data_IF_325350259246
#
_entry.id   IF_325350259246
#
_cell.length_a   1.000
_cell.length_b   1.000
_cell.length_c   1.000
_cell.angle_alpha   90.00
_cell.angle_beta   90.00
_cell.angle_gamma   90.00
#
_symmetry.space_group_name_H-M   'P 1'
#
loop_
_entity.id
_entity.type
_entity.pdbx_description
1 polymer ?
#
# COMPACT_ATOMS: atom_id res chain seq x y z
N UNK A 1 -31.48 -64.79 -30.37
CA UNK A 1 -32.76 -63.17 -30.21
C UNK A 1 -31.92 -62.22 -31.34
N UNK A 2 -32.65 -61.63 -32.73
CA UNK A 2 -32.56 -60.66 -33.52
C UNK A 2 -33.61 -59.57 -32.76
N UNK A 3 -33.07 -58.42 -32.95
CA UNK A 3 -33.75 -57.48 -33.41
C UNK A 3 -33.31 -55.85 -33.81
N UNK A 4 -33.38 -55.07 -34.54
CA UNK A 4 -32.33 -54.25 -35.50
C UNK A 4 -33.25 -53.05 -35.92
N UNK A 5 -32.84 -51.91 -36.02
CA UNK A 5 -33.12 -50.84 -36.52
C UNK A 5 -31.96 -49.57 -36.52
N UNK A 6 -31.59 -48.68 -37.44
CA UNK A 6 -32.21 -48.42 -38.73
C UNK A 6 -33.53 -47.36 -38.93
N UNK A 7 -33.52 -45.99 -39.25
CA UNK A 7 -32.54 -45.05 -39.44
C UNK A 7 -33.58 -44.01 -39.50
N UNK A 8 -33.05 -42.33 -39.76
CA UNK A 8 -32.14 -41.73 -40.99
C UNK A 8 -31.49 -40.43 -40.19
N UNK A 9 -30.73 -39.61 -41.11
CA UNK A 9 -30.04 -38.93 -41.62
C UNK A 9 -31.46 -38.02 -42.44
N UNK A 10 -30.81 -36.94 -42.49
CA UNK A 10 -30.72 -35.80 -43.24
C UNK A 10 -30.27 -34.67 -43.26
N UNK A 11 -29.47 -34.57 -44.64
CA UNK A 11 -28.36 -33.24 -45.21
C UNK A 11 -29.29 -32.49 -45.71
N UNK A 12 -28.87 -31.13 -45.40
CA UNK A 12 -28.75 -30.31 -46.87
C UNK A 12 -27.64 -29.45 -46.21
N UNK A 13 -27.26 -28.37 -47.91
CA UNK A 13 -25.99 -27.94 -47.78
C UNK A 13 -25.67 -26.27 -47.29
N UNK A 14 -24.10 -25.88 -47.39
CA UNK A 14 -23.12 -25.35 -47.41
C UNK A 14 -23.64 -23.91 -48.17
N UNK A 15 -24.06 -23.24 -47.95
CA UNK A 15 -22.42 -21.98 -48.51
C UNK A 15 -21.99 -20.92 -47.65
N UNK A 16 -20.68 -20.64 -47.47
CA UNK A 16 -19.80 -19.51 -47.12
C UNK A 16 -19.92 -18.15 -47.43
N UNK A 17 -20.22 -17.04 -46.36
CA UNK A 17 -19.43 -15.93 -46.53
C UNK A 17 -18.86 -16.00 -46.04
N UNK A 18 -17.04 -15.24 -46.43
CA UNK A 18 -16.01 -14.83 -45.77
C UNK A 18 -16.27 -13.09 -45.83
N UNK A 19 -15.68 -12.45 -44.78
CA UNK A 19 -15.21 -11.25 -44.80
C UNK A 19 -15.59 -9.99 -43.45
N UNK A 20 -14.36 -9.76 -43.29
CA UNK A 20 -14.67 -7.81 -42.23
C UNK A 20 -15.29 -8.29 -41.06
N UNK A 21 -15.13 -8.51 -39.96
CA UNK A 21 -15.41 -7.42 -38.69
C UNK A 21 -14.60 -8.01 -37.85
N UNK A 22 -13.09 -7.57 -37.83
CA UNK A 22 -12.19 -8.09 -37.24
C UNK A 22 -11.49 -6.42 -36.61
N UNK A 23 -12.17 -5.49 -36.03
CA UNK A 23 -11.23 -4.53 -35.65
C UNK A 23 -12.14 -3.53 -34.94
N UNK A 24 -13.05 -3.60 -33.47
CA UNK A 24 -13.63 -2.92 -32.85
C UNK A 24 -13.41 -3.58 -31.41
N UNK A 25 -13.45 -4.46 -31.11
CA UNK A 25 -14.09 -5.30 -29.96
C UNK A 25 -13.31 -4.57 -28.40
N UNK A 26 -12.32 -3.93 -28.64
CA UNK A 26 -11.88 -3.07 -26.98
C UNK A 26 -12.27 -2.10 -26.32
N UNK A 27 -12.93 -1.48 -27.08
CA UNK A 27 -13.95 -0.42 -26.66
C UNK A 27 -15.25 -0.72 -25.74
N UNK A 28 -15.71 -1.94 -26.28
CA UNK A 28 -17.02 -2.11 -26.34
C UNK A 28 -16.88 -3.21 -24.74
N UNK A 29 -16.40 -3.40 -24.52
CA UNK A 29 -15.93 -4.03 -22.80
C UNK A 29 -15.74 -2.53 -22.20
N UNK A 30 -14.96 -1.97 -21.74
CA UNK A 30 -15.09 -1.34 -21.14
C UNK A 30 -15.98 -0.33 -21.27
N UNK A 31 -16.76 0.07 -21.79
CA UNK A 31 -18.19 0.57 -22.14
C UNK A 31 -19.19 0.10 -20.91
N UNK A 32 -18.77 -1.61 -21.29
CA UNK A 32 -20.33 -2.70 -20.70
C UNK A 32 -19.55 -2.35 -18.78
N UNK A 33 -18.20 -2.15 -18.81
CA UNK A 33 -17.73 -2.06 -17.35
C UNK A 33 -18.10 -0.92 -16.63
N UNK A 34 -18.19 0.67 -17.53
CA UNK A 34 -18.52 1.39 -16.90
C UNK A 34 -20.15 1.33 -16.66
N UNK A 35 -21.08 1.42 -17.77
CA UNK A 35 -22.38 1.09 -17.14
C UNK A 35 -22.65 0.42 -16.51
N UNK A 36 -22.43 -1.06 -16.01
CA UNK A 36 -22.84 -1.79 -15.13
C UNK A 36 -22.10 -0.42 -13.86
N UNK A 37 -20.86 -0.33 -13.62
CA UNK A 37 -20.73 0.44 -12.14
C UNK A 37 -21.78 1.42 -12.02
N UNK A 38 -22.04 2.17 -13.25
CA UNK A 38 -22.87 3.47 -13.18
C UNK A 38 -24.35 2.77 -13.18
N UNK A 39 -24.94 1.47 -13.73
CA UNK A 39 -26.28 1.23 -12.86
C UNK A 39 -26.32 1.11 -11.16
N UNK A 40 -25.36 0.51 -10.77
CA UNK A 40 -25.05 0.16 -9.27
C UNK A 40 -24.77 1.86 -8.60
N UNK A 41 -24.74 2.19 -9.02
CA UNK A 41 -24.35 3.81 -8.49
C UNK A 41 -26.21 4.33 -8.52
N UNK A 42 -26.35 3.59 -9.49
CA UNK A 42 -28.18 4.51 -10.12
C UNK A 42 -29.15 4.03 -9.14
N UNK A 43 -29.39 2.73 -9.31
CA UNK A 43 -29.93 1.99 -8.35
C UNK A 43 -30.03 2.18 -6.83
N UNK A 44 -28.82 2.42 -6.41
CA UNK A 44 -28.55 3.22 -4.99
C UNK A 44 -29.11 4.20 -4.24
N UNK A 45 -29.32 5.23 -5.41
CA UNK A 45 -29.76 6.65 -5.21
C UNK A 45 -31.21 7.04 -5.05
N UNK A 46 -32.05 5.25 -5.11
CA UNK A 46 -33.30 6.11 -5.78
C UNK A 46 -34.53 5.49 -4.25
N UNK A 47 -33.44 5.10 -3.05
CA UNK A 47 -34.34 3.78 -2.15
C UNK A 47 -34.15 4.90 -0.34
N UNK A 48 -33.60 6.05 -0.70
CA UNK A 48 -33.33 7.02 0.82
C UNK A 48 -33.55 8.33 0.59
N UNK A 49 -35.32 8.52 0.64
CA UNK A 49 -35.53 10.12 1.02
C UNK A 49 -37.36 9.22 1.18
N UNK A 50 -37.15 9.94 2.71
CA UNK A 50 -38.68 9.70 3.60
C UNK A 50 -38.07 10.38 4.72
N UNK A 51 -38.73 11.05 5.53
CA UNK A 51 -38.89 11.68 6.74
C UNK A 51 -37.73 12.72 7.84
N UNK A 52 -37.37 13.42 8.10
CA UNK A 52 -37.16 14.36 8.61
C UNK A 52 -37.83 15.33 8.64
N UNK A 53 -38.58 16.25 9.69
CA UNK A 53 -38.94 17.45 9.71
C UNK A 53 -38.34 18.93 9.95
N UNK A 54 -38.57 20.06 9.04
CA UNK A 54 -38.05 21.15 9.99
C UNK A 54 -38.34 21.38 11.05
N UNK A 55 -37.17 22.19 11.97
CA UNK A 55 -37.17 23.11 12.89
C UNK A 55 -36.22 24.48 12.61
N UNK A 56 -36.89 25.80 12.86
CA UNK A 56 -35.85 27.03 12.45
C UNK A 56 -34.77 27.41 13.44
N UNK A 57 -33.64 27.85 12.88
CA UNK A 57 -33.59 29.64 13.82
C UNK A 57 -32.79 29.85 12.24
N UNK A 58 -32.53 31.22 12.09
CA UNK A 58 -32.25 32.40 11.54
C UNK A 58 -31.45 33.43 12.47
N UNK A 59 -30.11 33.64 12.12
CA UNK A 59 -29.47 34.66 12.77
C UNK A 59 -28.14 35.10 11.76
N UNK A 60 -28.89 36.25 11.18
CA UNK A 60 -27.86 37.22 9.97
C UNK A 60 -26.65 37.52 10.56
N UNK A 61 -25.40 37.81 9.71
CA UNK A 61 -24.40 39.03 9.75
C UNK A 61 -24.54 38.64 8.25
N UNK A 62 -23.49 40.84 7.86
CA UNK A 62 -23.95 41.09 6.82
C UNK A 62 -22.60 41.11 5.68
N UNK A 63 -23.29 41.40 4.82
CA UNK A 63 -22.59 41.38 3.40
C UNK A 63 -21.59 42.57 4.06
N UNK A 64 -19.93 42.53 3.13
CA UNK A 64 -19.45 43.33 2.69
C UNK A 64 -19.00 42.94 0.97
N UNK A 65 -19.00 43.94 0.36
CA UNK A 65 -18.83 44.43 -0.80
C UNK A 65 -17.91 43.84 -1.84
N UNK A 66 -18.33 43.60 -3.40
CA UNK A 66 -17.24 43.11 -4.35
C UNK A 66 -16.29 43.38 -4.48
N UNK A 67 -15.25 42.57 -4.74
CA UNK A 67 -14.07 42.94 -6.05
C UNK A 67 -14.20 42.33 -7.13
N UNK A 68 -14.33 42.35 -8.34
CA UNK A 68 -14.24 41.33 -9.40
C UNK A 68 -12.71 40.85 -9.67
N UNK A 69 -12.43 40.02 -9.64
CA UNK A 69 -10.98 39.38 -10.00
C UNK A 69 -11.17 38.75 -11.42
N UNK A 70 -10.11 39.14 -12.49
CA UNK A 70 -10.25 38.23 -13.34
C UNK A 70 -10.39 37.22 -13.73
N UNK A 71 -10.95 36.36 -14.01
CA UNK A 71 -11.13 34.64 -14.33
C UNK A 71 -10.04 34.33 -15.15
N UNK A 72 -8.61 33.83 -14.29
CA UNK A 72 -7.73 33.07 -15.31
C UNK A 72 -8.07 31.76 -15.07
N UNK A 73 -8.51 31.12 -16.17
CA UNK A 73 -8.34 30.01 -16.50
C UNK A 73 -7.28 28.91 -16.14
N UNK A 74 -7.57 28.47 -14.88
CA UNK A 74 -6.79 27.61 -14.33
C UNK A 74 -6.81 26.07 -15.16
N UNK A 75 -6.22 25.66 -16.15
CA UNK A 75 -5.86 24.96 -16.48
C UNK A 75 -5.47 24.00 -15.58
N UNK A 76 -5.65 22.72 -15.56
CA UNK A 76 -4.88 22.04 -14.19
C UNK A 76 -4.05 21.81 -14.64
N UNK A 77 -2.91 22.18 -14.04
CA UNK A 77 -1.43 22.16 -14.64
C UNK A 77 -0.95 20.75 -12.85
N UNK A 78 -1.68 19.93 -12.86
CA UNK A 78 -1.27 19.06 -11.61
C UNK A 78 0.05 18.59 -12.09
N UNK A 79 0.82 18.47 -11.01
CA UNK A 79 2.69 18.79 -11.35
C UNK A 79 2.82 17.03 -11.73
N UNK A 80 3.48 17.14 -12.93
CA UNK A 80 4.52 15.82 -13.38
C UNK A 80 4.47 14.99 -12.21
N UNK A 81 4.05 13.67 -11.59
CA UNK A 81 4.69 13.07 -11.07
C UNK A 81 5.77 12.09 -11.40
N UNK A 82 6.18 12.10 -12.63
CA UNK A 82 6.97 11.10 -13.32
C UNK A 82 8.67 11.26 -12.52
N UNK A 83 9.31 10.26 -11.66
CA UNK A 83 10.22 10.56 -11.23
C UNK A 83 9.84 11.16 -9.70
N UNK A 84 8.85 11.33 -9.35
CA UNK A 84 8.92 12.19 -8.33
C UNK A 84 9.49 11.65 -7.33
N UNK A 85 9.68 10.44 -6.86
CA UNK A 85 10.08 9.96 -5.75
C UNK A 85 11.74 9.51 -6.01
N UNK A 86 12.35 9.88 -7.01
CA UNK A 86 13.75 9.58 -7.60
C UNK A 86 14.84 9.24 -6.69
N UNK A 87 15.03 9.78 -5.42
CA UNK A 87 15.84 9.82 -4.60
C UNK A 87 15.49 8.70 -3.40
N UNK A 88 14.28 7.64 -3.35
CA UNK A 88 13.40 7.10 -2.42
C UNK A 88 13.63 5.45 -3.45
N UNK A 89 13.85 4.47 -2.52
CA UNK A 89 14.07 3.45 -2.74
C UNK A 89 12.37 2.68 -2.27
N UNK A 90 11.91 2.12 -3.41
CA UNK A 90 10.40 1.12 -2.83
C UNK A 90 10.81 -0.19 -2.52
N UNK A 91 10.70 -0.47 -1.77
CA UNK A 91 10.99 -2.40 -1.30
C UNK A 91 9.31 -2.76 -0.77
N UNK A 92 8.54 -3.51 -1.69
CA UNK A 92 7.53 -4.73 -1.70
C UNK A 92 7.71 -5.32 -1.31
N UNK A 93 7.71 -5.50 -0.33
CA UNK A 93 7.58 -7.46 0.47
C UNK A 93 6.54 -8.03 0.32
N UNK A 94 6.73 -9.35 -0.17
CA UNK A 94 5.99 -10.76 -0.37
C UNK A 94 5.53 -11.60 0.80
N UNK A 95 4.15 -11.38 1.22
CA UNK A 95 3.76 -12.34 2.58
C UNK A 95 4.49 -13.69 2.15
N UNK A 96 3.78 -14.43 0.60
CA UNK A 96 3.84 -15.26 0.07
C UNK A 96 4.82 -15.08 -1.32
N UNK A 97 4.96 -16.11 -1.62
CA UNK A 97 5.73 -16.48 -3.18
C UNK A 97 4.78 -15.89 -4.38
N UNK A 98 4.00 -15.12 -4.48
CA UNK A 98 2.77 -14.69 -5.10
C UNK A 98 3.33 -13.40 -6.89
N UNK A 99 4.43 -13.91 -6.97
CA UNK A 99 5.71 -13.28 -7.52
C UNK A 99 5.27 -12.87 -9.13
N UNK A 100 4.30 -13.35 -9.70
CA UNK A 100 3.27 -12.85 -10.56
C UNK A 100 2.48 -11.79 -10.95
N UNK A 101 2.78 -11.36 -9.90
CA UNK A 101 1.75 -10.00 -9.86
C UNK A 101 3.08 -8.67 -9.91
N UNK A 102 4.12 -9.09 -9.99
CA UNK A 102 5.45 -8.09 -9.80
C UNK A 102 5.14 -7.33 -11.13
N UNK A 103 5.03 -7.82 -12.65
CA UNK A 103 4.90 -6.84 -13.56
C UNK A 103 4.01 -5.61 -13.20
N UNK A 104 2.73 -5.85 -12.57
CA UNK A 104 1.38 -4.98 -12.50
C UNK A 104 1.88 -4.35 -11.44
N UNK A 105 2.14 -4.58 -10.20
CA UNK A 105 2.87 -3.78 -9.22
C UNK A 105 3.88 -2.63 -9.32
N UNK A 106 5.12 -3.53 -10.70
CA UNK A 106 5.69 -2.80 -11.39
C UNK A 106 5.37 -1.47 -12.25
N UNK A 107 4.25 -2.00 -12.10
CA UNK A 107 3.85 -1.00 -13.96
C UNK A 107 3.16 0.37 -12.91
N UNK A 108 2.24 -0.14 -11.81
CA UNK A 108 1.89 1.12 -10.97
C UNK A 108 2.30 2.09 -10.34
N UNK A 109 3.80 1.22 -9.71
CA UNK A 109 5.01 2.23 -8.86
C UNK A 109 6.14 2.58 -9.84
N UNK A 110 6.99 2.29 -10.60
CA UNK A 110 7.73 2.14 -11.55
C UNK A 110 7.76 3.92 -12.07
N UNK A 111 6.79 4.29 -12.61
CA UNK A 111 6.73 5.53 -13.72
C UNK A 111 7.06 6.89 -12.24
N UNK A 112 6.62 6.33 -10.93
CA UNK A 112 7.17 7.52 -9.67
C UNK A 112 8.30 7.54 -8.76
N UNK A 113 8.24 6.13 -8.61
CA UNK A 113 9.40 5.55 -8.22
C UNK A 113 10.96 4.49 -9.14
N UNK A 114 11.67 5.25 -10.06
CA UNK A 114 12.45 4.49 -10.83
C UNK A 114 13.16 3.80 -10.17
N UNK A 115 13.12 3.89 -8.47
CA UNK A 115 14.13 2.55 -7.79
C UNK A 115 12.75 2.04 -7.23
N UNK A 116 12.53 0.47 -7.38
CA UNK A 116 12.17 -0.28 -7.17
C UNK A 116 12.80 -2.29 -6.85
N UNK A 117 12.27 -2.16 -5.19
CA UNK A 117 13.12 -3.75 -4.97
C UNK A 117 11.76 -4.37 -4.72
N UNK A 118 11.77 -5.91 -5.26
CA UNK A 118 10.84 -6.48 -4.75
C UNK A 118 11.77 -7.78 -3.71
N UNK A 119 10.91 -8.21 -2.66
CA UNK A 119 11.27 -8.75 -1.56
C UNK A 119 10.25 -9.77 -1.28
N UNK A 120 10.95 -11.88 -0.90
CA UNK A 120 9.87 -12.05 -0.44
C UNK A 120 10.96 -13.71 0.08
N UNK A 121 10.49 -14.80 0.49
CA UNK A 121 10.24 -15.88 0.37
C UNK A 121 10.99 -16.93 -0.44
N UNK A 122 11.89 -18.16 -0.58
CA UNK A 122 12.25 -18.42 -1.78
C UNK A 122 11.43 -19.61 -2.04
N UNK A 123 11.47 -19.42 -3.53
CA UNK A 123 10.28 -20.45 -4.29
C UNK A 123 10.73 -20.58 -5.71
N UNK A 124 10.81 -21.96 -6.18
CA UNK A 124 10.99 -22.14 -7.52
C UNK A 124 9.75 -20.63 -8.49
N UNK A 125 9.58 -20.01 -8.19
CA UNK A 125 8.70 -18.75 -9.29
C UNK A 125 9.80 -17.80 -8.65
N UNK A 126 10.97 -17.92 -7.86
CA UNK A 126 11.85 -16.69 -7.52
C UNK A 126 12.42 -16.49 -9.31
N UNK A 127 12.39 -15.18 -9.41
CA UNK A 127 13.78 -14.66 -10.76
C UNK A 127 15.09 -13.66 -9.95
N UNK A 128 15.73 -13.26 -10.62
CA UNK A 128 17.30 -12.68 -10.61
C UNK A 128 16.31 -11.09 -10.30
N UNK A 129 16.46 -10.16 -9.17
CA UNK A 129 16.50 -9.22 -8.97
C UNK A 129 15.34 -9.31 -7.91
N UNK A 130 15.02 -10.02 -7.12
CA UNK A 130 13.96 -10.67 -5.92
C UNK A 130 14.82 -10.41 -4.85
N UNK A 131 15.29 -9.62 -3.98
CA UNK A 131 15.72 -9.69 -2.43
C UNK A 131 15.01 -11.28 -1.52
N UNK A 132 15.57 -11.85 -1.42
CA UNK A 132 15.32 -13.16 -0.71
C UNK A 132 15.36 -13.39 0.61
N UNK A 133 14.12 -13.46 1.35
CA UNK A 133 14.27 -13.04 2.96
C UNK A 133 12.84 -14.21 3.17
N UNK A 134 13.75 -15.04 4.39
CA UNK A 134 12.40 -15.77 5.18
C UNK A 134 11.34 -15.36 5.87
N UNK A 135 10.43 -14.69 5.38
CA UNK A 135 9.41 -13.70 5.63
C UNK A 135 8.68 -14.56 6.84
N UNK A 136 8.46 -15.99 6.51
CA UNK A 136 7.88 -16.35 7.16
C UNK A 136 6.51 -16.44 7.27
N UNK A 137 5.57 -16.19 6.53
CA UNK A 137 4.49 -16.36 5.44
C UNK A 137 4.07 -14.42 6.55
N UNK A 138 5.44 -13.83 5.72
CA UNK A 138 4.76 -12.23 6.49
C UNK A 138 4.86 -11.63 8.00
N UNK A 139 5.45 -12.83 8.83
CA UNK A 139 5.21 -12.57 10.35
C UNK A 139 6.86 -11.90 10.35
N UNK A 140 7.55 -12.20 9.62
CA UNK A 140 9.13 -11.60 9.52
C UNK A 140 9.41 -10.40 8.44
N UNK A 141 8.30 -10.03 7.13
CA UNK A 141 8.35 -9.26 6.08
C UNK A 141 9.25 -7.90 6.15
N UNK A 142 9.06 -7.71 7.60
CA UNK A 142 10.21 -5.87 7.73
C UNK A 142 11.50 -6.06 7.10
N UNK A 143 12.04 -7.32 8.22
CA UNK A 143 13.36 -7.73 7.20
C UNK A 143 13.79 -7.55 5.66
N UNK A 144 12.77 -7.55 4.95
CA UNK A 144 13.03 -6.87 3.48
C UNK A 144 13.50 -5.62 3.44
N UNK A 145 13.07 -4.90 4.26
CA UNK A 145 13.35 -3.25 4.51
C UNK A 145 14.57 -3.22 5.23
N UNK A 146 14.67 -3.79 6.45
CA UNK A 146 16.66 -4.07 6.85
C UNK A 146 17.62 -4.45 6.04
N UNK A 147 17.35 -5.56 5.17
CA UNK A 147 17.80 -6.12 4.34
C UNK A 147 18.29 -5.34 3.06
N UNK A 148 17.38 -4.29 2.51
CA UNK A 148 17.29 -3.40 1.42
C UNK A 148 18.22 -3.04 1.28
N UNK A 149 18.05 -2.26 2.64
CA UNK A 149 19.18 -0.90 3.31
C UNK A 149 20.53 -1.41 3.38
N UNK A 150 20.92 -2.65 3.56
CA UNK A 150 21.82 -3.35 3.60
C UNK A 150 22.87 -3.64 2.14
N UNK A 151 21.79 -3.94 1.34
CA UNK A 151 22.41 -4.29 0.04
C UNK A 151 22.14 -3.26 -1.10
N UNK A 152 21.87 -2.55 -0.62
CA UNK A 152 21.35 -1.30 -1.78
C UNK A 152 21.73 0.11 -0.55
N UNK A 153 22.44 0.69 -0.14
CA UNK A 153 22.68 2.13 0.52
C UNK A 153 22.64 3.23 -0.59
N UNK A 154 22.65 4.32 -0.01
CA UNK A 154 22.55 5.31 -0.40
C UNK A 154 21.63 6.56 -0.99
N UNK A 155 20.45 5.46 -0.76
CA UNK A 155 18.75 6.78 -1.11
C UNK A 155 18.46 7.63 -0.22
N UNK A 156 18.07 8.34 -0.24
CA UNK A 156 17.12 9.53 0.78
C UNK A 156 16.38 9.12 1.71
N UNK A 157 15.53 8.27 1.41
CA UNK A 157 14.98 7.56 2.45
C UNK A 157 14.30 6.23 1.72
N UNK A 158 13.68 4.95 2.40
CA UNK A 158 13.70 3.91 1.90
C UNK A 158 11.74 3.50 2.55
N UNK A 159 11.14 3.54 1.78
CA UNK A 159 9.79 3.06 1.76
C UNK A 159 9.39 1.83 1.68
N UNK A 160 8.72 1.31 2.89
CA UNK A 160 8.32 -0.31 2.61
C UNK A 160 6.68 -0.09 2.61
N UNK A 161 6.31 -1.23 1.62
CA UNK A 161 4.56 -2.29 1.61
C UNK A 161 4.88 -3.53 1.46
N UNK A 162 3.53 -4.16 2.38
CA UNK A 162 3.28 -5.05 1.59
C UNK A 162 2.66 -5.44 0.47
N UNK A 163 2.82 -6.23 -0.11
CA UNK A 163 1.99 -6.25 -1.62
C UNK A 163 1.08 -7.11 -1.80
N UNK A 164 0.15 -6.65 -0.71
CA UNK A 164 -1.25 -6.24 -0.92
C UNK A 164 -1.64 -4.86 0.24
N UNK A 165 -0.72 -3.66 -0.08
CA UNK A 165 -0.99 -2.52 0.04
C UNK A 165 -1.18 -1.96 -1.33
N UNK A 166 -1.88 -0.86 -1.62
CA UNK A 166 -2.47 -0.05 -2.61
C UNK A 166 -1.77 1.63 -1.98
N UNK A 167 -0.54 1.84 -2.44
CA UNK A 167 0.20 3.03 -1.83
C UNK A 167 -0.39 4.08 -2.88
N UNK A 168 -1.65 5.01 -2.65
CA UNK A 168 -1.57 6.10 -3.44
C UNK A 168 -0.89 7.67 -3.25
N UNK A 169 0.29 6.97 -4.24
CA UNK A 169 1.70 8.27 -4.04
C UNK A 169 1.48 9.47 -4.35
N UNK A 170 0.16 9.99 -5.35
CA UNK A 170 -0.01 10.95 -5.91
C UNK A 170 -0.59 11.85 -4.40
N UNK A 171 -1.30 11.26 -3.49
CA UNK A 171 -1.80 11.85 -2.72
C UNK A 171 -0.96 12.79 -0.98
N UNK A 172 0.49 12.55 -1.72
CA UNK A 172 1.39 12.57 -0.63
C UNK A 172 3.36 13.18 -0.86
N UNK A 173 3.02 14.20 -2.43
CA UNK A 173 4.73 14.37 -2.91
C UNK A 173 4.95 15.39 -2.06
N UNK A 174 4.63 16.28 -0.95
CA UNK A 174 4.78 16.74 -0.04
C UNK A 174 5.01 16.16 1.42
N UNK A 175 5.28 15.25 1.66
CA UNK A 175 5.01 14.64 3.05
C UNK A 175 6.85 14.76 3.70
N UNK A 176 7.00 15.06 5.07
CA UNK A 176 8.03 15.35 5.45
C UNK A 176 9.23 13.76 5.38
N UNK A 177 9.55 14.02 4.47
CA UNK A 177 10.96 13.14 4.18
C UNK A 177 11.81 12.91 4.89
N UNK A 178 12.20 14.21 5.77
CA UNK A 178 12.94 14.55 7.12
C UNK A 178 12.43 13.43 8.49
N UNK A 179 10.82 12.65 8.64
CA UNK A 179 10.75 11.87 9.62
C UNK A 179 10.68 10.42 9.20
N UNK A 180 10.35 10.16 10.09
CA UNK A 180 9.88 8.04 10.09
C UNK A 180 8.57 8.69 9.95
N UNK A 181 7.61 7.76 9.04
CA UNK A 181 6.10 7.76 8.54
C UNK A 181 5.63 6.09 9.13
N UNK A 182 4.87 5.94 10.14
CA UNK A 182 4.43 4.55 10.49
C UNK A 182 3.11 4.57 9.54
N UNK A 183 2.02 2.89 9.53
CA UNK A 183 0.92 2.76 10.07
C UNK A 183 0.33 3.91 11.33
N UNK A 184 -1.19 3.98 10.83
CA UNK A 184 -2.21 4.88 11.35
C UNK A 184 -2.64 4.00 12.73
N UNK A 185 -2.27 2.76 13.14
CA UNK A 185 -3.08 2.30 14.17
C UNK A 185 -2.03 1.42 14.62
N UNK A 186 -1.88 2.34 15.81
CA UNK A 186 -1.77 1.26 17.09
C UNK A 186 -2.30 0.80 17.71
N UNK A 187 -1.86 -0.39 18.23
CA UNK A 187 -1.98 -1.35 19.46
C UNK A 187 -2.22 -0.87 20.59
N UNK A 188 -0.90 -0.60 20.46
CA UNK A 188 -0.61 -0.07 22.48
C UNK A 188 0.84 -0.71 22.58
N UNK A 189 1.48 -0.68 23.72
CA UNK A 189 2.50 -1.32 24.39
C UNK A 189 2.43 -1.89 25.80
N UNK A 190 3.24 -2.81 25.75
CA UNK A 190 3.50 -3.83 27.08
C UNK A 190 4.88 -4.08 27.81
N UNK A 191 4.79 -3.93 28.83
CA UNK A 191 6.33 -3.59 29.45
C UNK A 191 7.08 -4.64 29.18
N UNK A 192 8.56 -4.80 29.07
CA UNK A 192 9.45 -5.97 28.68
C UNK A 192 9.60 -7.00 29.85
N UNK A 193 9.89 -6.44 30.78
CA UNK A 193 9.61 -7.25 32.01
C UNK A 193 8.51 -8.27 32.77
N UNK A 194 7.15 -7.78 32.51
CA UNK A 194 5.74 -7.97 33.21
C UNK A 194 5.11 -8.86 31.98
N UNK A 195 4.49 -9.28 32.67
CA UNK A 195 3.42 -10.58 31.83
C UNK A 195 2.47 -9.88 30.61
N UNK A 196 2.13 -10.37 29.25
CA UNK A 196 1.40 -9.56 29.01
C UNK A 196 0.14 -9.52 29.04
N UNK A 197 -0.38 -8.44 29.77
CA UNK A 197 -1.44 -7.75 30.18
C UNK A 197 -2.90 -7.55 28.94
N UNK A 198 -2.30 -8.50 27.90
CA UNK A 198 -3.51 -7.96 26.74
C UNK A 198 -3.92 -8.95 26.30
N UNK A 199 -5.58 -9.19 25.82
CA UNK A 199 -6.18 -10.06 25.00
C UNK A 199 -5.86 -10.52 23.74
N UNK A 200 -4.54 -9.60 22.61
CA UNK A 200 -4.15 -9.83 21.72
C UNK A 200 -2.86 -11.15 21.77
N UNK A 201 -3.94 -11.70 20.99
CA UNK A 201 -2.90 -13.51 21.05
C UNK A 201 -1.35 -12.85 20.68
N UNK A 202 -0.82 -12.22 19.57
CA UNK A 202 1.06 -12.42 19.22
C UNK A 202 1.48 -11.72 20.71
N UNK A 203 0.82 -11.67 21.65
CA UNK A 203 2.27 -10.44 23.16
C UNK A 203 2.36 -12.00 23.21
N UNK A 204 1.01 -13.21 23.28
CA UNK A 204 1.78 -14.37 24.00
C UNK A 204 2.35 -15.20 23.09
N UNK A 205 1.95 -15.33 21.84
CA UNK A 205 2.60 -16.24 20.87
C UNK A 205 4.28 -16.42 20.75
N UNK A 206 4.84 -17.14 19.99
CA UNK A 206 6.25 -17.25 19.63
C UNK A 206 6.91 -16.37 18.91
N UNK A 207 6.16 -15.50 18.83
CA UNK A 207 6.87 -14.30 18.24
C UNK A 207 6.50 -13.06 18.70
N UNK A 208 6.06 -12.83 20.14
CA UNK A 208 5.66 -11.63 20.95
C UNK A 208 6.46 -11.15 22.33
N UNK A 209 6.26 -11.30 23.06
CA UNK A 209 7.36 -10.00 24.06
C UNK A 209 8.11 -10.59 24.69
N UNK A 210 8.29 -12.11 24.38
CA UNK A 210 9.03 -12.62 24.82
C UNK A 210 10.22 -12.13 24.05
N UNK A 211 10.47 -12.79 22.68
CA UNK A 211 10.87 -12.16 21.66
C UNK A 211 11.42 -11.10 21.54
N UNK A 212 10.84 -9.78 21.64
CA UNK A 212 10.81 -8.43 21.82
C UNK A 212 11.92 -8.15 23.01
N UNK A 213 11.09 -8.77 23.97
CA UNK A 213 12.36 -8.67 25.28
C UNK A 213 14.03 -9.27 24.93
N UNK A 214 14.06 -10.22 24.60
CA UNK A 214 15.32 -11.16 23.62
C UNK A 214 16.04 -10.10 22.96
N UNK A 215 15.28 -9.16 22.23
CA UNK A 215 15.80 -8.59 20.98
C UNK A 215 16.00 -6.81 21.36
N UNK A 216 15.33 -6.46 22.39
CA UNK A 216 15.84 -5.46 23.25
C UNK A 216 17.35 -5.58 24.04
N UNK A 217 17.16 -6.72 24.90
CA UNK A 217 18.76 -7.30 25.60
C UNK A 217 19.91 -7.51 24.67
N UNK A 218 19.03 -8.02 23.57
CA UNK A 218 20.48 -8.06 22.67
C UNK A 218 20.97 -6.10 22.06
N UNK A 219 20.07 -5.83 21.56
CA UNK A 219 20.34 -4.33 21.80
C UNK A 219 21.14 -3.65 22.87
N UNK A 220 20.82 -3.82 24.06
CA UNK A 220 21.41 -3.54 25.31
C UNK A 220 22.72 -4.00 25.52
N UNK A 221 23.11 -5.15 25.30
CA UNK A 221 24.20 -6.31 25.43
C UNK A 221 25.26 -5.73 24.57
N UNK A 222 25.09 -5.14 23.25
CA UNK A 222 25.71 -4.68 21.92
C UNK A 222 27.28 -4.35 22.15
N UNK A 223 28.51 -5.29 22.70
CA UNK A 223 29.33 -4.60 22.99
C UNK A 223 29.79 -4.51 21.23
N UNK A 224 31.02 -3.29 21.26
CA UNK A 224 31.38 -2.69 20.21
C UNK A 224 32.18 -4.21 18.83
N UNK A 225 31.39 -3.63 17.83
CA UNK A 225 31.64 -4.87 17.04
C UNK A 225 31.40 -3.72 15.43
N UNK A 226 31.06 -4.76 14.57
CA UNK A 226 30.93 -4.42 13.09
C UNK A 226 29.42 -3.73 12.43
N UNK A 227 28.55 -4.21 13.64
CA UNK A 227 27.23 -3.74 13.75
C UNK A 227 27.08 -2.09 14.79
N UNK A 228 27.59 -1.13 14.14
CA UNK A 228 28.05 -0.03 14.93
C UNK A 228 26.09 0.63 15.23
N UNK A 229 25.95 0.61 16.49
CA UNK A 229 24.81 1.54 16.95
C UNK A 229 25.61 2.28 17.97
N UNK A 230 24.72 3.35 18.08
CA UNK A 230 24.61 4.07 19.74
C UNK A 230 23.84 3.73 20.70
N UNK A 231 23.95 2.46 21.42
CA UNK A 231 23.53 1.85 22.49
C UNK A 231 22.77 2.37 23.65
N UNK A 232 23.62 3.49 23.93
CA UNK A 232 23.15 4.66 25.25
C UNK A 232 22.10 5.82 24.40
N UNK A 233 22.28 6.38 23.35
CA UNK A 233 21.27 6.98 22.24
C UNK A 233 19.97 6.28 22.57
N UNK A 234 19.81 4.93 21.72
CA UNK A 234 18.66 4.22 21.21
C UNK A 234 17.78 3.29 22.77
N UNK A 235 18.78 3.07 23.76
CA UNK A 235 18.15 2.77 24.63
C UNK A 235 16.96 3.93 25.60
N UNK A 236 18.06 4.94 25.97
CA UNK A 236 17.22 6.21 26.35
C UNK A 236 16.29 6.37 25.07
N UNK A 237 16.59 6.74 23.87
CA UNK A 237 15.21 6.90 23.39
C UNK A 237 13.71 6.05 23.04
N UNK A 238 14.14 4.66 23.49
CA UNK A 238 12.97 3.79 24.16
C UNK A 238 12.61 3.99 25.10
N UNK A 239 13.57 4.41 26.26
CA UNK A 239 12.94 4.91 27.15
C UNK A 239 12.32 5.46 27.79
N UNK A 240 12.36 6.84 27.21
CA UNK A 240 11.98 8.22 27.05
C UNK A 240 10.54 8.19 26.51
N UNK A 241 10.35 7.03 24.78
CA UNK A 241 9.26 7.04 24.38
C UNK A 241 8.50 5.92 24.96
N UNK A 242 8.72 5.48 26.08
CA UNK A 242 8.07 4.52 27.29
C UNK A 242 7.46 4.64 28.69
N UNK A 243 7.36 6.26 28.68
CA UNK A 243 7.30 6.94 29.83
C UNK A 243 8.32 5.69 31.23
N UNK A 244 9.52 6.05 30.80
CA UNK A 244 10.56 5.80 32.13
C UNK A 244 10.10 3.81 32.67
N UNK A 245 9.52 3.41 31.85
CA UNK A 245 10.02 1.85 31.81
C UNK A 245 9.83 1.03 30.33
N UNK A 246 10.72 0.32 29.92
CA UNK A 246 11.47 -0.34 28.79
C UNK A 246 9.89 -1.38 28.48
N UNK A 247 9.06 -0.64 26.97
CA UNK A 247 8.19 -1.31 26.66
C UNK A 247 8.80 -2.09 25.05
N UNK A 248 7.44 -2.64 25.27
CA UNK A 248 7.91 -3.41 23.15
C UNK A 248 6.50 -2.88 22.88
N UNK A 249 6.88 -2.14 21.61
CA UNK A 249 5.36 -1.25 21.25
C UNK A 249 4.53 -2.18 20.40
N UNK A 250 3.25 -2.10 20.29
CA UNK A 250 2.44 -2.89 19.25
C UNK A 250 1.81 -2.07 18.14
N UNK A 251 1.07 -2.40 16.72
CA UNK A 251 0.86 -1.96 15.30
C UNK A 251 0.53 -2.26 14.25
N UNK A 252 -0.74 -2.12 13.31
CA UNK A 252 -0.25 -2.12 11.85
C UNK A 252 1.25 -2.17 11.14
N UNK A 253 1.62 -3.22 11.12
CA UNK A 253 3.11 -2.58 10.27
C UNK A 253 3.61 -2.84 8.93
N UNK A 254 2.12 -3.05 7.80
CA UNK A 254 2.37 -3.26 6.73
C UNK A 254 2.70 -1.97 5.68
N UNK A 255 3.04 -0.83 6.23
CA UNK A 255 3.86 0.12 5.37
C UNK A 255 4.61 1.20 6.36
N UNK A 256 5.39 1.34 5.77
CA UNK A 256 6.27 2.14 6.57
C UNK A 256 7.65 3.07 5.65
N UNK A 257 7.74 4.09 6.11
CA UNK A 257 8.90 5.14 5.67
C UNK A 257 9.91 5.60 6.47
N UNK A 258 11.53 5.09 6.46
CA UNK A 258 12.40 5.46 6.90
C UNK A 258 13.18 6.48 6.51
N UNK A 259 13.72 7.65 6.92
CA UNK A 259 14.40 8.55 5.83
C UNK A 259 16.28 8.02 6.28
N UNK A 260 17.24 8.53 5.52
CA UNK A 260 18.63 8.06 5.55
C UNK A 260 19.03 8.53 6.71
N UNK A 261 19.20 9.40 7.45
CA UNK A 261 19.52 9.57 9.09
C UNK A 261 18.70 8.36 9.76
N UNK A 262 18.22 7.55 9.70
CA UNK A 262 17.61 6.33 10.60
C UNK A 262 17.78 5.49 9.82
N UNK A 263 18.63 5.29 8.28
CA UNK A 263 18.20 3.74 7.60
C UNK A 263 19.48 2.59 8.01
N UNK A 264 21.03 2.95 8.41
CA UNK A 264 21.67 2.42 9.36
C UNK A 264 21.06 1.90 10.67
N UNK A 265 20.59 2.76 11.19
CA UNK A 265 20.26 2.05 12.76
C UNK A 265 19.03 1.33 12.28
N UNK A 266 17.90 1.43 11.74
CA UNK A 266 17.06 0.71 11.62
C UNK A 266 17.75 -0.75 11.04
N UNK A 267 18.29 -0.78 9.80
CA UNK A 267 19.18 -1.92 9.41
C UNK A 267 19.55 -2.72 9.94
N UNK A 268 20.44 -2.76 11.17
CA UNK A 268 20.56 -2.86 12.21
C UNK A 268 19.68 -3.91 13.33
N UNK A 269 18.48 -3.01 13.80
CA UNK A 269 17.76 -3.35 14.62
C UNK A 269 16.91 -4.11 14.01
N UNK A 270 16.39 -4.50 12.39
CA UNK A 270 15.90 -5.03 11.98
C UNK A 270 16.38 -6.74 11.84
N UNK A 271 17.72 -6.57 11.71
CA UNK A 271 18.55 -7.87 11.25
C UNK A 271 17.93 -8.73 13.21
N UNK A 272 18.46 -7.66 13.98
CA UNK A 272 18.27 -8.12 15.33
C UNK A 272 16.96 -9.24 15.91
N UNK A 273 15.92 -8.15 15.58
CA UNK A 273 14.85 -8.16 15.84
C UNK A 273 14.04 -9.82 15.05
N UNK A 274 14.77 -9.59 13.87
CA UNK A 274 15.08 -11.15 13.02
C UNK A 274 15.46 -12.19 13.25
N UNK A 275 16.39 -12.23 14.29
CA UNK A 275 17.32 -13.25 14.13
C UNK A 275 16.52 -13.96 15.70
N UNK A 276 15.76 -13.08 16.24
CA UNK A 276 15.02 -12.96 17.21
C UNK A 276 13.31 -13.60 17.20
N UNK A 277 12.90 -13.81 15.89
CA UNK A 277 11.92 -13.78 15.15
C UNK A 277 11.26 -12.87 15.84
N UNK A 278 10.74 -11.61 15.84
CA UNK A 278 9.91 -10.98 16.61
C UNK A 278 8.81 -10.64 15.45
N UNK A 279 7.10 -10.85 15.65
CA UNK A 279 6.15 -10.28 14.69
C UNK A 279 6.50 -9.09 14.30
N UNK A 280 6.16 -8.72 12.79
CA UNK A 280 5.75 -7.14 12.52
C UNK A 280 5.41 -6.00 12.94
N UNK A 281 4.13 -6.47 13.73
CA UNK A 281 3.54 -5.45 14.36
C UNK A 281 3.93 -4.89 15.88
N UNK A 282 4.96 -5.79 15.90
CA UNK A 282 6.04 -5.14 17.26
C UNK A 282 7.22 -4.58 17.16
N UNK A 283 7.85 -5.57 15.90
CA UNK A 283 9.39 -5.17 15.64
C UNK A 283 9.03 -3.85 15.05
N UNK A 284 8.56 -3.51 14.07
CA UNK A 284 8.55 -2.23 13.31
C UNK A 284 8.38 -0.99 14.52
N UNK A 285 7.01 -1.49 14.83
CA UNK A 285 6.58 0.15 16.25
C UNK A 285 7.64 -0.28 16.65
N UNK A 286 8.28 -1.14 17.29
CA UNK A 286 9.38 -0.72 18.94
C UNK A 286 10.54 -0.48 18.31
N UNK A 287 10.90 -0.87 17.30
CA UNK A 287 12.45 -0.37 16.55
C UNK A 287 12.24 1.11 16.46
N UNK A 288 11.17 2.17 15.68
CA UNK A 288 10.94 3.07 15.82
C UNK A 288 11.33 3.98 16.72
N UNK A 289 10.83 3.22 17.75
CA UNK A 289 11.13 3.90 19.57
C UNK A 289 12.14 3.85 19.78
N UNK A 290 13.31 3.36 18.89
CA UNK A 290 14.96 3.23 19.64
C UNK A 290 15.63 4.46 18.71
N UNK A 291 14.78 4.55 17.42
CA UNK A 291 15.42 5.22 16.37
C UNK A 291 15.25 6.92 16.92
N UNK A 292 13.53 7.39 16.72
CA UNK A 292 13.38 8.69 17.08
C UNK A 292 12.26 9.17 17.87
N UNK A 293 11.35 9.77 18.61
CA UNK A 293 10.67 10.69 19.55
C UNK A 293 9.86 10.14 19.16
N UNK A 294 8.74 9.38 19.37
CA UNK A 294 7.15 9.52 19.37
C UNK A 294 6.45 10.89 18.55
N UNK A 295 6.77 12.36 19.16
CA UNK A 295 6.51 13.27 18.53
C UNK A 295 6.95 13.36 17.06
N UNK A 296 8.14 13.17 16.81
CA UNK A 296 8.82 13.29 15.60
C UNK A 296 8.58 12.02 14.43
N UNK A 297 7.44 11.40 14.91
CA UNK A 297 6.94 9.77 14.25
C UNK A 297 5.50 10.14 13.52
N UNK A 298 5.72 10.59 12.35
CA UNK A 298 4.40 10.79 11.47
C UNK A 298 3.46 9.23 11.48
N UNK A 299 2.08 9.85 11.09
CA UNK A 299 0.99 8.83 11.21
C UNK A 299 0.27 8.74 9.29
N UNK A 300 0.91 7.42 9.04
CA UNK A 300 0.24 7.75 7.44
C UNK A 300 -1.04 7.72 7.44
N UNK A 301 -2.34 8.84 6.65
CA UNK A 301 -3.62 8.72 6.67
C UNK A 301 -4.00 7.30 5.66
N UNK A 302 -4.28 6.21 6.11
CA UNK A 302 -4.29 5.21 5.24
C UNK A 302 -5.75 4.55 5.95
N UNK A 303 -6.12 3.41 5.01
CA UNK A 303 -7.60 2.77 6.16
C UNK A 303 -7.14 0.95 6.23
N UNK A 304 -7.28 0.50 7.27
CA UNK A 304 -7.20 -1.10 7.47
C UNK A 304 -8.38 -1.22 7.27
N UNK A 305 -9.15 -2.12 5.93
CA UNK A 305 -10.63 -2.66 5.98
C UNK A 305 -10.60 -3.51 7.01
N UNK A 306 -11.47 -3.91 8.30
CA UNK A 306 -11.49 -4.82 8.80
C UNK A 306 -12.28 -6.11 8.13
N UNK A 307 -11.37 -7.43 8.93
CA UNK A 307 -11.99 -8.44 8.65
C UNK A 307 -10.99 -9.67 8.83
N UNK A 308 -11.19 -10.72 8.93
CA UNK A 308 -10.11 -11.76 8.96
C UNK A 308 -10.94 -12.74 7.87
N UNK A 309 -9.60 -13.11 7.23
CA UNK A 309 -9.56 -13.66 6.11
C UNK A 309 -9.91 -15.27 6.14
N UNK A 310 -9.64 -15.93 7.66
CA UNK A 310 -9.15 -17.15 8.02
C UNK A 310 -10.81 -17.53 8.97
N UNK A 311 -11.50 -16.46 8.69
CA UNK A 311 -13.29 -16.28 8.99
C UNK A 311 -13.60 -16.51 7.51
N UNK A 312 -13.44 -16.03 6.58
CA UNK A 312 -14.08 -15.55 5.26
C UNK A 312 -14.86 -14.41 5.30
N UNK A 313 -14.70 -14.17 6.13
CA UNK A 313 -15.12 -12.64 6.25
C UNK A 313 -15.13 -11.80 4.97
N UNK A 314 -16.50 -11.49 4.49
CA UNK A 314 -16.48 -10.83 3.02
C UNK A 314 -15.98 -9.64 2.90
N UNK A 315 -15.29 -8.93 3.86
CA UNK A 315 -14.77 -7.68 3.63
C UNK A 315 -13.43 -7.36 3.13
N UNK A 316 -13.18 -9.00 3.19
CA UNK A 316 -11.41 -9.36 3.11
C UNK A 316 -11.36 -9.96 2.03
N UNK A 317 -12.40 -10.73 1.46
CA UNK A 317 -12.67 -12.03 0.59
C UNK A 317 -13.29 -11.46 -0.53
N UNK A 318 -14.65 -10.73 -0.24
CA UNK A 318 -15.08 -10.22 -1.48
C UNK A 318 -13.98 -8.79 -2.14
N UNK A 319 -13.69 -8.91 -3.12
CA UNK A 319 -12.42 -7.80 -4.04
C UNK A 319 -13.91 -6.68 -4.26
N UNK A 320 -14.84 -7.13 -4.34
CA UNK A 320 -15.80 -5.61 -4.67
C UNK A 320 -15.94 -4.84 -3.15
N UNK A 321 -15.52 -5.34 -1.95
CA UNK A 321 -15.58 -4.70 -1.24
C UNK A 321 -14.72 -3.64 -0.90
N UNK A 322 -13.38 -3.87 -1.00
CA UNK A 322 -12.40 -3.21 -1.30
C UNK A 322 -12.69 -1.96 -2.37
N UNK A 323 -13.28 -1.62 -3.29
CA UNK A 323 -13.53 -0.96 -4.46
C UNK A 323 -14.67 -0.18 -3.48
N UNK A 324 -15.49 -0.54 -3.11
CA UNK A 324 -16.78 0.17 -2.39
C UNK A 324 -15.99 1.10 -1.09
N UNK A 325 -14.90 0.56 -0.79
CA UNK A 325 -14.38 1.13 0.00
C UNK A 325 -13.30 2.38 -0.40
N UNK A 326 -12.60 1.79 -1.60
CA UNK A 326 -12.06 2.82 -2.24
C UNK A 326 -12.30 4.00 -2.63
N UNK A 327 -12.98 3.66 -3.89
CA UNK A 327 -13.76 5.03 -4.67
C UNK A 327 -13.86 6.42 -3.24
N UNK A 328 -14.92 5.66 -2.81
CA UNK A 328 -15.23 7.19 -1.29
C UNK A 328 -13.61 7.46 -0.55
N UNK A 329 -12.67 7.03 -0.90
CA UNK A 329 -11.74 7.22 -0.20
C UNK A 329 -10.29 7.65 -0.65
N UNK A 330 -10.67 8.12 -1.50
CA UNK A 330 -9.60 8.42 -2.69
C UNK A 330 -8.56 9.49 -2.06
N UNK A 331 -8.90 9.98 -1.22
CA UNK A 331 -7.57 10.56 -0.95
C UNK A 331 -6.69 10.69 0.43
N UNK A 332 -6.82 8.59 0.73
CA UNK A 332 -6.01 8.01 1.65
C UNK A 332 -4.99 8.06 0.91
N UNK A 333 -3.78 7.89 1.79
CA UNK A 333 -2.20 7.79 1.42
C UNK A 333 -1.89 6.53 1.09
N UNK A 334 -2.98 5.31 1.63
CA UNK A 334 -2.95 3.97 1.18
C UNK A 334 -4.32 3.51 1.81
N UNK A 335 -4.41 2.07 1.67
CA UNK A 335 -5.47 1.33 1.71
C UNK A 335 -4.85 -0.43 1.70
N UNK A 336 -5.63 -1.05 3.05
CA UNK A 336 -5.32 -2.76 3.17
C UNK A 336 -6.63 -3.46 3.65
N UNK A 337 -6.83 -4.64 2.67
CA UNK A 337 -5.60 -5.26 2.37
C UNK A 337 -6.58 -5.28 0.99
N UNK A 338 -5.58 -5.09 -0.29
CA UNK A 338 -5.84 -5.45 -1.78
C UNK A 338 -5.02 -6.84 -1.94
N UNK A 339 -5.93 -7.76 -2.29
CA UNK A 339 -5.59 -9.42 -2.83
C UNK A 339 -5.61 -9.53 -4.54
N UNK A 340 -4.97 -9.76 -4.78
CA UNK A 340 -4.02 -10.09 -6.11
C UNK A 340 -4.63 -11.09 -6.25
N UNK A 341 -4.39 -12.05 -5.07
CA UNK A 341 -4.32 -13.31 -5.20
C UNK A 341 -5.18 -14.17 -4.14
N UNK A 342 -6.30 -15.10 -4.48
CA UNK A 342 -7.80 -15.20 -4.03
C UNK A 342 -8.50 -16.35 -4.42
N UNK A 343 -9.50 -16.19 -3.98
CA UNK A 343 -10.56 -17.42 -5.79
C UNK A 343 -10.35 -16.36 -7.05
N UNK A 344 -10.66 -17.82 -7.89
CA UNK A 344 -10.45 -17.14 -9.34
C UNK A 344 -11.10 -15.75 -9.95
N UNK A 345 -12.08 -15.61 -9.67
CA UNK A 345 -13.30 -14.69 -9.77
C UNK A 345 -12.80 -13.21 -9.03
N UNK A 346 -12.51 -12.67 -7.96
CA UNK A 346 -11.84 -12.11 -7.38
C UNK A 346 -10.01 -11.79 -7.74
N UNK A 347 -9.12 -12.49 -7.85
CA UNK A 347 -8.08 -12.55 -8.40
C UNK A 347 -8.39 -11.73 -10.09
N UNK A 348 -9.50 -12.45 -10.96
CA UNK A 348 -9.36 -11.30 -12.34
C UNK A 348 -9.68 -10.03 -11.93
N UNK A 349 -11.08 -9.68 -11.07
CA UNK A 349 -11.70 -8.76 -10.62
C UNK A 349 -10.67 -7.84 -10.51
N UNK A 350 -9.87 -7.87 -9.28
CA UNK A 350 -9.19 -7.06 -8.61
C UNK A 350 -7.90 -7.05 -9.55
N UNK A 351 -7.64 -7.57 -10.38
CA UNK A 351 -6.75 -7.60 -11.47
C UNK A 351 -7.11 -6.71 -13.08
N UNK A 352 -8.33 -6.80 -13.02
CA UNK A 352 -8.64 -5.75 -14.49
C UNK A 352 -9.02 -4.18 -13.55
N UNK A 353 -9.39 -4.79 -12.18
CA UNK A 353 -9.65 -2.92 -11.89
C UNK A 353 -7.91 -2.12 -11.53
N UNK A 354 -7.16 -3.25 -10.94
CA UNK A 354 -5.86 -2.55 -10.94
C UNK A 354 -5.34 -1.83 -11.92
N UNK A 355 -5.53 -2.86 -13.89
CA UNK A 355 -5.08 -2.25 -14.65
C UNK A 355 -6.07 -1.22 -15.45
N UNK A 356 -7.17 -0.80 -15.27
CA UNK A 356 -8.19 0.19 -15.73
C UNK A 356 -8.56 1.16 -15.31
N UNK A 357 -8.23 1.06 -12.94
CA UNK A 357 -8.50 2.16 -12.75
C UNK A 357 -7.02 2.95 -12.22
N UNK A 358 -6.46 2.12 -11.79
CA UNK A 358 -5.07 2.51 -11.17
C UNK A 358 -3.94 2.60 -12.24
N UNK A 359 -3.27 1.98 -13.40
CA UNK A 359 -2.40 1.83 -13.76
C UNK A 359 -2.54 3.04 -14.76
N UNK A 360 -3.97 2.72 -15.16
CA UNK A 360 -4.22 4.13 -16.06
C UNK A 360 -4.51 5.54 -15.28
N UNK A 361 -4.67 5.62 -14.04
CA UNK A 361 -4.59 6.70 -13.35
C UNK A 361 -2.96 7.17 -13.24
N UNK A 362 -2.36 6.40 -13.00
CA UNK A 362 -0.69 6.34 -12.91
C UNK A 362 -0.37 6.89 -14.52
N UNK A 363 -0.89 6.22 -15.36
CA UNK A 363 -0.26 7.29 -16.66
C UNK A 363 -0.62 8.25 -17.25
N UNK A 364 -1.90 8.86 -16.78
CA UNK A 364 -2.13 9.98 -16.87
C UNK A 364 -1.47 11.41 -16.07
N UNK A 365 -1.68 10.80 -14.50
CA UNK A 365 -0.35 11.45 -13.85
C UNK A 365 1.12 11.30 -14.28
N UNK A 366 1.40 10.57 -14.69
CA UNK A 366 3.11 10.59 -15.01
C UNK A 366 3.45 10.62 -17.03
N UNK A 367 2.52 10.62 -17.92
CA UNK A 367 2.41 11.13 -19.16
C UNK A 367 2.58 12.49 -19.34
N UNK A 368 4.01 13.35 -19.17
CA UNK A 368 3.80 14.33 -18.83
C UNK A 368 4.30 14.93 -20.44
N UNK A 369 3.72 16.38 -21.19
CA UNK A 369 3.66 16.62 -21.58
C UNK A 369 4.73 17.89 -21.70
N UNK A 370 5.08 17.77 -22.94
CA UNK A 370 6.53 18.97 -22.53
C UNK A 370 5.46 20.40 -22.68
N UNK A 371 5.89 21.40 -21.93
CA UNK A 371 5.55 22.40 -21.45
C UNK A 371 5.84 23.05 -23.09
N UNK A 372 5.10 23.55 -24.11
CA UNK A 372 5.42 23.77 -25.34
C UNK A 372 5.74 25.44 -25.32
N UNK A 373 6.59 26.40 -24.71
CA UNK A 373 6.06 27.46 -24.55
C UNK A 373 6.57 28.21 -25.93
N UNK A 374 5.54 28.45 -26.60
CA UNK A 374 5.25 29.59 -27.71
C UNK A 374 5.84 30.68 -27.57
N UNK A 375 7.20 31.01 -27.61
CA UNK A 375 8.51 31.81 -27.87
C UNK A 375 7.72 33.09 -29.22
N UNK A 376 6.93 33.98 -28.88
CA UNK A 376 6.49 34.82 -29.66
C UNK A 376 7.75 35.40 -29.78
N UNK A 377 8.19 35.28 -30.91
CA UNK A 377 9.87 35.98 -31.69
C UNK A 377 9.10 37.83 -31.49
N UNK A 378 9.80 38.82 -31.28
CA UNK A 378 9.38 39.99 -31.38
C UNK A 378 9.33 40.34 -32.80
N UNK A 379 7.88 40.78 -33.27
CA UNK A 379 7.81 41.58 -34.67
C UNK A 379 8.79 42.67 -34.72
N UNK A 380 10.07 42.87 -34.85
CA UNK A 380 10.42 44.13 -35.43
C UNK A 380 9.81 44.98 -36.78
N UNK A 381 9.17 45.90 -36.07
CA UNK A 381 8.70 46.91 -37.29
C UNK A 381 9.42 47.87 -36.70
#
# INVERSE_FOLDING_TARGET
MTYRHRGMLHTTCCIPVQGFLLRRLPLCLACTVAMVILAIYSGYSCTRSRNMEQSSSQRSFSKVLSNESPRMNMENDSPCLKDAFKEILLVIAYNYPLYDSIPHLAALYRPAFPHLLFCGPPHNTTRSGILIVDVHRGILGYECLGRAIREHPGYKGYFYINDDVILNYWNFLDFDRGKIWESSFSFGSTPIYEPANSKWYWWISPYGLNNCRRACEDVANMNSGPKKLNVKYHISALFKNSNGTLRCFSGRSDILYIPYKHAKAFSILSEIFYERKVFLEIAIPTMIRFLEKNDNIGRLPGYYIPGDVRKGDPRVTDSRFFWFVYFPKNKLWFIHPFKLHQHELDSKFNMVMLKFILIEKVKSLTNCRPLTFFSRKPKKN
#
